data_IF_170332471916
#
_entry.id   IF_170332471916
#
_cell.length_a   1.000
_cell.length_b   1.000
_cell.length_c   1.000
_cell.angle_alpha   90.00
_cell.angle_beta   90.00
_cell.angle_gamma   90.00
#
_symmetry.space_group_name_H-M   'P 1'
#
loop_
_entity.id
_entity.type
_entity.pdbx_description
1 polymer ?
#
# COMPACT_ATOMS: atom_id res chain seq x y z
N UNK A 1 -5.46 -45.86 -9.93
CA UNK A 1 -5.06 -44.41 -10.34
C UNK A 1 -6.18 -43.40 -10.68
N UNK A 2 -6.46 -42.78 -9.88
CA UNK A 2 -8.11 -41.29 -10.51
C UNK A 2 -7.20 -40.22 -10.60
N UNK A 3 -6.95 -39.37 -11.30
CA UNK A 3 -6.37 -38.44 -11.50
C UNK A 3 -7.26 -37.24 -10.73
N UNK A 4 -7.05 -36.52 -9.55
CA UNK A 4 -8.11 -35.54 -8.72
C UNK A 4 -7.03 -34.16 -9.43
N UNK A 5 -8.05 -33.41 -10.30
CA UNK A 5 -8.16 -32.19 -10.38
C UNK A 5 -8.95 -31.16 -9.19
N UNK A 6 -7.72 -30.82 -8.03
CA UNK A 6 -7.98 -29.66 -7.53
C UNK A 6 -7.14 -28.61 -7.61
N UNK A 7 -7.94 -28.00 -8.58
CA UNK A 7 -8.34 -26.22 -8.64
C UNK A 7 -8.01 -26.04 -7.06
N UNK A 8 -6.96 -25.51 -6.55
CA UNK A 8 -6.93 -24.49 -5.67
C UNK A 8 -6.12 -23.30 -5.91
N UNK A 9 -7.01 -22.72 -6.32
CA UNK A 9 -6.61 -21.11 -7.10
C UNK A 9 -7.08 -20.69 -6.04
N UNK A 10 -6.67 -19.84 -4.74
CA UNK A 10 -7.28 -18.80 -3.51
C UNK A 10 -7.87 -17.78 -4.34
N UNK A 11 -9.20 -18.42 -3.64
CA UNK A 11 -10.34 -17.18 -3.84
C UNK A 11 -10.00 -16.02 -3.06
N UNK A 12 -10.27 -14.48 -3.62
CA UNK A 12 -10.27 -13.48 -3.04
C UNK A 12 -10.83 -13.00 -1.61
N UNK A 13 -11.82 -14.20 -1.16
CA UNK A 13 -12.74 -13.98 -0.16
C UNK A 13 -12.54 -14.13 1.33
N UNK A 14 -10.77 -14.44 1.42
CA UNK A 14 -10.46 -14.58 3.52
C UNK A 14 -9.59 -12.85 3.53
N UNK A 15 -9.60 -12.01 2.10
CA UNK A 15 -8.88 -10.79 3.34
C UNK A 15 -9.54 -10.16 4.16
N UNK A 16 -10.18 -10.98 5.00
CA UNK A 16 -10.94 -10.21 6.14
C UNK A 16 -9.80 -9.22 7.08
N UNK A 17 -9.27 -8.33 6.48
CA UNK A 17 -8.57 -7.30 7.30
C UNK A 17 -9.59 -6.66 8.52
N UNK A 18 -10.26 -7.42 9.50
CA UNK A 18 -10.67 -7.00 10.55
C UNK A 18 -9.49 -5.83 11.12
N UNK A 19 -9.89 -4.67 11.11
CA UNK A 19 -8.52 -4.28 11.46
C UNK A 19 -8.05 -3.07 10.57
N UNK A 20 -8.71 -2.10 10.38
CA UNK A 20 -7.90 -0.60 9.63
C UNK A 20 -6.51 -0.44 10.21
N UNK A 21 -4.98 -1.13 9.32
CA UNK A 21 -4.11 -0.91 9.86
C UNK A 21 -3.91 0.48 11.10
N UNK A 22 -3.38 -0.45 12.19
CA UNK A 22 -3.16 1.07 13.14
C UNK A 22 -2.98 2.17 13.04
N UNK A 23 -3.61 3.34 13.24
CA UNK A 23 -2.83 4.49 12.56
C UNK A 23 -1.55 4.84 12.86
N UNK A 24 -0.39 5.08 12.08
CA UNK A 24 1.04 5.18 12.32
C UNK A 24 1.55 5.78 13.01
N UNK A 25 1.43 5.54 14.51
CA UNK A 25 2.31 5.99 14.94
C UNK A 25 3.65 6.87 15.32
N UNK A 26 4.25 6.41 13.98
CA UNK A 26 5.25 7.08 13.59
C UNK A 26 4.59 7.72 12.47
N UNK A 27 5.06 9.23 12.82
CA UNK A 27 5.21 10.49 11.94
C UNK A 27 6.05 10.39 10.77
N UNK A 28 5.80 10.34 9.31
CA UNK A 28 6.58 10.54 8.40
C UNK A 28 7.71 11.33 8.62
N UNK A 29 8.93 11.08 8.62
CA UNK A 29 10.21 11.66 8.85
C UNK A 29 10.02 13.16 7.97
N UNK A 30 10.34 13.99 8.06
CA UNK A 30 10.02 15.67 7.50
C UNK A 30 10.69 15.05 6.05
N UNK A 31 10.28 15.69 4.96
CA UNK A 31 10.85 15.28 3.48
C UNK A 31 9.90 14.30 3.01
N UNK A 32 9.35 13.14 3.47
CA UNK A 32 8.55 12.83 2.57
C UNK A 32 7.22 12.87 2.41
N UNK A 33 7.22 12.92 0.84
CA UNK A 33 6.06 13.58 0.45
C UNK A 33 5.13 12.02 0.04
N UNK A 34 3.85 12.49 0.56
CA UNK A 34 2.85 11.78 0.68
C UNK A 34 1.60 12.59 -0.47
N UNK A 35 0.93 11.18 -1.61
CA UNK A 35 -0.13 11.89 -2.47
C UNK A 35 -1.04 12.03 -1.19
N UNK A 36 -1.98 13.18 -1.72
CA UNK A 36 -3.37 13.39 -0.99
C UNK A 36 -3.86 12.66 -1.42
N UNK A 37 -4.14 11.85 -2.69
CA UNK A 37 -5.51 11.96 -3.90
C UNK A 37 -4.14 10.31 -4.61
N UNK A 38 -5.69 9.28 -5.00
CA UNK A 38 -5.10 8.35 -6.00
C UNK A 38 -4.60 9.09 -7.14
N UNK A 39 -3.69 8.72 -8.05
CA UNK A 39 -3.59 9.12 -9.65
C UNK A 39 -4.30 8.88 -10.27
N UNK A 40 -5.48 9.99 -11.27
CA UNK A 40 -6.42 9.75 -12.09
C UNK A 40 -5.79 8.28 -13.13
N UNK A 41 -4.71 8.46 -13.64
CA UNK A 41 -4.17 7.06 -14.25
C UNK A 41 -4.35 5.86 -13.65
N UNK A 42 -4.72 5.67 -12.47
CA UNK A 42 -4.73 4.54 -12.04
C UNK A 42 -6.33 4.20 -11.54
N UNK A 43 -7.25 5.26 -11.72
CA UNK A 43 -8.64 5.50 -11.44
C UNK A 43 -10.04 4.67 -12.66
N UNK A 44 -8.76 3.91 -13.39
CA UNK A 44 -9.72 2.58 -14.13
C UNK A 44 -9.44 1.47 -13.31
N UNK A 45 -8.06 1.11 -12.50
CA UNK A 45 -8.17 0.23 -11.61
C UNK A 45 -8.80 0.08 -10.10
N UNK A 46 -9.10 -0.81 -9.40
CA UNK A 46 -9.75 -1.17 -8.15
C UNK A 46 -9.23 0.06 -7.07
N UNK A 47 -10.27 0.29 -6.24
CA UNK A 47 -9.53 1.28 -5.36
C UNK A 47 -8.44 0.74 -4.72
N UNK A 48 -8.35 -0.25 -3.95
CA UNK A 48 -7.34 -0.98 -3.06
C UNK A 48 -5.93 -0.83 -4.13
N UNK A 49 -5.60 -1.36 -5.61
CA UNK A 49 -4.63 -1.26 -6.45
C UNK A 49 -4.06 0.02 -6.70
N UNK A 50 -5.43 0.85 -7.20
CA UNK A 50 -5.06 2.45 -7.52
C UNK A 50 -4.26 3.20 -6.24
N UNK A 51 -4.85 3.00 -5.22
CA UNK A 51 -4.08 3.38 -3.86
C UNK A 51 -2.47 3.03 -3.83
N UNK A 52 -2.98 1.28 -4.16
CA UNK A 52 -1.34 0.75 -3.52
C UNK A 52 -0.18 1.00 -5.23
N UNK A 53 -0.45 1.64 -5.92
CA UNK A 53 0.14 1.91 -7.35
C UNK A 53 0.56 3.76 -7.06
N UNK A 54 -0.46 4.34 -6.58
CA UNK A 54 0.13 5.56 -6.69
C UNK A 54 0.93 5.48 -5.20
N UNK A 55 0.80 5.35 -4.14
CA UNK A 55 2.02 5.22 -3.24
C UNK A 55 2.52 4.68 -3.68
N UNK A 56 3.33 3.64 -4.52
CA UNK A 56 4.24 2.87 -5.05
C UNK A 56 4.88 4.26 -5.94
N UNK A 57 4.67 4.74 -6.64
CA UNK A 57 5.02 5.68 -7.35
C UNK A 57 5.89 6.61 -7.04
N UNK A 58 4.75 7.06 -5.47
CA UNK A 58 5.55 8.12 -4.73
C UNK A 58 6.82 7.94 -3.78
N UNK A 59 6.67 6.20 -3.42
CA UNK A 59 7.85 5.72 -2.85
C UNK A 59 9.01 5.41 -3.60
N UNK A 60 8.97 5.50 -4.62
CA UNK A 60 10.18 5.72 -5.52
C UNK A 60 10.63 6.69 -5.67
N UNK A 61 9.71 7.83 -6.12
CA UNK A 61 9.93 9.15 -6.64
C UNK A 61 10.63 9.46 -5.41
N UNK A 62 10.32 9.18 -3.76
CA UNK A 62 11.20 9.74 -2.36
C UNK A 62 12.44 8.77 -2.53
N UNK A 63 12.74 7.99 -3.08
CA UNK A 63 13.30 6.61 -3.05
C UNK A 63 14.67 7.43 -3.94
N UNK A 64 14.17 7.55 -5.11
CA UNK A 64 15.37 8.46 -5.98
C UNK A 64 15.83 9.86 -5.35
N UNK A 65 14.62 10.71 -5.00
CA UNK A 65 15.52 11.62 -4.19
C UNK A 65 15.98 11.81 -2.95
N UNK A 66 16.46 10.62 -2.31
CA UNK A 66 16.78 10.19 -1.23
C UNK A 66 15.86 10.55 0.25
N UNK A 67 14.52 11.17 -0.54
CA UNK A 67 13.78 12.08 0.45
C UNK A 67 13.21 11.04 1.93
N UNK A 68 13.22 9.70 1.81
CA UNK A 68 12.75 9.00 2.58
C UNK A 68 12.73 8.65 4.19
N UNK A 69 14.22 8.92 4.19
CA UNK A 69 14.99 9.32 5.74
C UNK A 69 14.47 7.57 6.46
N UNK A 70 14.78 7.18 5.56
CA UNK A 70 15.31 5.93 6.50
C UNK A 70 13.18 5.03 6.18
N UNK A 71 12.52 5.49 5.79
CA UNK A 71 11.60 4.75 5.88
C UNK A 71 11.29 4.16 4.64
N UNK A 72 10.83 2.43 5.01
CA UNK A 72 10.51 1.20 4.25
C UNK A 72 9.36 1.40 3.80
N UNK A 73 9.19 0.96 2.31
CA UNK A 73 7.75 0.60 2.07
C UNK A 73 6.83 0.14 2.76
N UNK A 74 7.39 -1.27 3.27
CA UNK A 74 6.47 -2.41 4.40
C UNK A 74 7.20 -2.03 5.48
N UNK A 75 6.45 -1.86 6.75
CA UNK A 75 7.76 -2.53 7.71
C UNK A 75 6.45 -2.43 9.30
N UNK A 76 6.92 -3.62 9.89
CA UNK A 76 6.15 -3.54 11.02
C UNK A 76 5.94 -2.18 12.06
N UNK A 77 4.64 -1.63 12.20
CA UNK A 77 4.52 -0.49 13.12
C UNK A 77 4.62 1.11 12.39
N UNK A 78 4.19 0.58 10.88
CA UNK A 78 4.42 1.96 10.22
C UNK A 78 5.14 1.78 8.94
N UNK A 79 4.80 1.57 7.79
CA UNK A 79 5.43 1.58 6.89
C UNK A 79 4.97 2.72 5.60
N UNK A 80 5.72 3.40 4.79
CA UNK A 80 5.43 4.00 3.83
C UNK A 80 3.81 3.64 3.45
N UNK A 81 3.43 2.40 3.01
CA UNK A 81 2.72 1.98 2.24
C UNK A 81 0.75 2.65 3.06
N UNK A 82 1.62 2.16 4.23
CA UNK A 82 0.83 1.84 5.60
C UNK A 82 0.32 3.57 5.61
N UNK A 83 1.25 4.45 5.96
CA UNK A 83 0.96 5.86 5.89
C UNK A 83 -0.07 6.38 4.69
N UNK A 84 0.50 5.86 3.85
CA UNK A 84 0.39 6.43 2.25
C UNK A 84 -1.68 6.38 2.06
N UNK A 85 -1.40 4.52 2.32
CA UNK A 85 -2.80 4.32 2.05
C UNK A 85 -4.00 4.64 3.43
N UNK A 86 -3.13 4.76 4.55
CA UNK A 86 -4.23 5.89 5.50
C UNK A 86 -4.64 7.07 5.34
N UNK A 87 -3.37 8.39 4.51
CA UNK A 87 -3.56 9.08 4.23
C UNK A 87 -5.14 9.28 2.61
N UNK A 88 -4.64 8.32 2.43
CA UNK A 88 -5.56 8.01 1.13
C UNK A 88 -7.18 7.82 1.50
N UNK A 89 -7.32 6.62 2.42
CA UNK A 89 -8.79 6.48 3.04
C UNK A 89 -9.12 7.19 3.71
N UNK A 90 -8.45 8.37 4.25
CA UNK A 90 -8.69 9.51 5.41
C UNK A 90 -9.38 10.49 4.94
#
# INVERSE_FOLDING_TARGET
>A
MPWYDDETAPTPDTATYKGEPAAPTTAAPRGVGFPSAVATKFSSESAGKARMHTCLEQYYANKQNNSLGGLKWIQKGGGYYSLCNSRLKS
#
